data_IF_627191608811
#
_entry.id   IF_627191608811
#
_cell.length_a   1.000
_cell.length_b   1.000
_cell.length_c   1.000
_cell.angle_alpha   90.00
_cell.angle_beta   90.00
_cell.angle_gamma   90.00
#
_symmetry.space_group_name_H-M   'P 1'
#
loop_
_entity.id
_entity.type
_entity.pdbx_description
1 polymer ?
#
# COMPACT_ATOMS: atom_id res chain seq x y z
N UNK A 1 -1.26 8.06 3.00
CA UNK A 1 -0.41 7.03 3.31
C UNK A 1 0.99 8.59 3.79
N UNK A 2 1.27 7.42 5.22
CA UNK A 2 2.43 8.36 6.29
C UNK A 2 3.47 7.69 5.68
N UNK A 3 4.44 7.59 4.83
CA UNK A 3 5.36 7.40 4.69
C UNK A 3 6.95 8.09 5.35
N UNK A 4 7.53 7.04 5.84
CA UNK A 4 8.92 7.08 6.46
C UNK A 4 10.09 8.06 5.37
N UNK A 5 10.47 8.93 5.43
CA UNK A 5 10.79 9.85 3.96
C UNK A 5 12.25 9.20 3.44
N UNK A 6 12.77 7.91 4.12
CA UNK A 6 13.81 7.27 3.64
C UNK A 6 13.30 6.02 2.37
N UNK A 7 11.84 5.52 2.41
CA UNK A 7 11.15 4.99 1.84
C UNK A 7 10.13 5.29 0.87
N UNK A 8 9.60 6.56 1.08
CA UNK A 8 8.93 7.07 0.30
C UNK A 8 9.10 8.60 0.07
N UNK A 9 10.10 9.18 -0.36
CA UNK A 9 10.51 10.78 -0.13
C UNK A 9 9.77 11.31 -1.23
N UNK A 10 8.66 10.65 -1.78
CA UNK A 10 7.65 11.76 -3.02
C UNK A 10 6.19 11.73 -2.61
N UNK A 11 6.05 11.35 -1.16
CA UNK A 11 5.09 11.84 -0.39
C UNK A 11 4.69 13.06 -0.25
N UNK A 12 4.02 14.14 -0.38
CA UNK A 12 3.74 15.59 -0.06
C UNK A 12 2.97 15.86 1.69
N UNK A 13 3.39 14.19 2.23
CA UNK A 13 2.96 14.61 3.54
C UNK A 13 4.10 13.83 4.20
N UNK A 14 5.32 14.31 4.45
CA UNK A 14 6.70 13.87 4.62
C UNK A 14 6.78 13.99 7.05
N UNK A 15 6.41 12.83 7.20
CA UNK A 15 6.02 12.59 8.66
C UNK A 15 7.76 11.92 8.97
N UNK A 16 8.32 12.45 9.98
CA UNK A 16 9.24 11.15 10.57
C UNK A 16 8.73 10.34 11.39
N UNK A 17 9.52 9.23 11.34
CA UNK A 17 8.93 8.36 11.93
C UNK A 17 7.45 7.41 11.35
N UNK A 18 7.45 7.58 10.28
CA UNK A 18 6.43 6.95 9.22
C UNK A 18 6.57 5.27 9.33
N UNK A 19 5.49 4.83 8.71
CA UNK A 19 5.49 3.29 8.49
C UNK A 19 6.74 3.02 7.81
N UNK A 20 7.63 2.00 8.09
CA UNK A 20 8.59 0.99 6.77
C UNK A 20 7.52 0.27 5.96
N UNK A 21 7.98 0.35 4.76
CA UNK A 21 6.99 -0.56 3.54
C UNK A 21 6.51 -1.91 4.47
N UNK A 22 7.92 -2.58 5.43
CA UNK A 22 7.93 -3.87 5.66
C UNK A 22 6.63 -4.02 7.01
N UNK A 23 6.16 -2.90 7.80
CA UNK A 23 5.82 -2.74 8.89
C UNK A 23 4.02 -2.65 8.38
N UNK A 24 4.13 -1.78 7.53
CA UNK A 24 2.73 -1.89 6.27
C UNK A 24 2.28 -3.08 5.75
N UNK A 25 3.16 -3.58 4.86
CA UNK A 25 2.90 -5.36 4.21
C UNK A 25 2.91 -5.92 5.82
N UNK A 26 3.00 -6.22 6.58
CA UNK A 26 2.91 -7.04 7.78
C UNK A 26 1.61 -6.89 8.30
N UNK A 27 0.92 -5.51 8.45
CA UNK A 27 -0.35 -5.36 8.44
C UNK A 27 -1.06 -5.81 7.87
N UNK A 28 -1.03 -5.09 6.05
CA UNK A 28 -1.82 -5.69 4.96
C UNK A 28 -2.09 -7.36 5.32
N UNK A 29 -0.60 -8.05 5.40
CA UNK A 29 -0.85 -9.80 5.61
C UNK A 29 -1.75 -9.79 6.80
N UNK A 30 -1.87 -9.72 7.68
CA UNK A 30 -2.24 -9.52 9.37
C UNK A 30 -3.83 -9.29 8.99
N UNK A 31 -4.66 -8.01 7.97
CA UNK A 31 -5.43 -8.18 7.76
C UNK A 31 -6.13 -8.91 6.81
N UNK A 32 -5.74 -9.40 5.49
CA UNK A 32 -5.77 -10.48 4.65
C UNK A 32 -6.26 -11.82 5.51
N UNK A 33 -5.40 -12.16 6.48
CA UNK A 33 -5.95 -13.02 7.18
C UNK A 33 -7.18 -13.32 8.22
N UNK A 34 -7.06 -12.20 8.73
CA UNK A 34 -8.55 -11.73 9.20
C UNK A 34 -9.94 -11.89 8.50
N UNK A 35 -9.42 -12.45 7.11
CA UNK A 35 -11.00 -12.27 5.96
C UNK A 35 -11.64 -11.32 5.94
N UNK A 36 -10.94 -10.13 5.85
CA UNK A 36 -11.89 -9.06 5.48
C UNK A 36 -11.56 -8.57 4.40
N UNK A 37 -13.28 -8.48 4.26
CA UNK A 37 -13.57 -7.91 2.35
C UNK A 37 -13.13 -6.97 2.08
N UNK A 38 -12.16 -6.36 0.86
CA UNK A 38 -11.78 -5.18 0.34
C UNK A 38 -13.16 -5.22 -1.02
N UNK A 39 -13.71 -4.08 -0.75
CA UNK A 39 -14.69 -3.72 -1.99
C UNK A 39 -13.53 -2.56 -2.89
N UNK A 40 -12.99 -1.60 -2.41
CA UNK A 40 -11.67 -1.01 -3.30
C UNK A 40 -10.92 -0.92 -2.57
N UNK A 41 -9.43 -0.16 -2.70
CA UNK A 41 -8.52 0.13 -2.38
C UNK A 41 -8.09 1.72 -2.95
N UNK A 42 -7.20 2.73 -2.16
CA UNK A 42 -6.92 4.00 -3.33
C UNK A 42 -6.05 3.86 -2.69
N UNK A 43 -4.45 4.26 -3.75
CA UNK A 43 -3.15 4.96 -3.56
C UNK A 43 -3.26 6.08 -3.61
N UNK A 44 -3.14 7.44 -2.64
CA UNK A 44 -3.03 8.66 -3.00
C UNK A 44 -1.64 9.54 -2.36
N UNK A 45 -1.10 10.20 -3.26
CA UNK A 45 0.07 11.06 -2.97
C UNK A 45 1.50 10.57 -3.33
N UNK A 46 1.41 9.78 -4.28
CA UNK A 46 2.18 9.67 -5.06
C UNK A 46 2.59 10.64 -6.14
N UNK A 47 3.81 11.56 -6.10
CA UNK A 47 4.25 11.94 -7.16
C UNK A 47 5.48 11.56 -8.07
N UNK A 48 5.32 10.75 -9.15
CA UNK A 48 6.43 10.22 -9.83
C UNK A 48 7.60 11.47 -10.30
N UNK A 49 7.30 12.58 -10.20
CA UNK A 49 8.45 14.09 -10.88
C UNK A 49 8.74 13.96 -9.84
N UNK A 50 9.07 13.33 -8.75
CA UNK A 50 10.04 13.97 -7.48
C UNK A 50 10.33 12.58 -6.93
N UNK A 51 10.24 11.41 -7.90
CA UNK A 51 10.84 10.28 -7.43
C UNK A 51 12.42 10.26 -7.47
N UNK A 52 13.20 9.87 -6.74
CA UNK A 52 15.00 9.79 -6.84
C UNK A 52 14.90 8.71 -7.98
N UNK A 53 15.75 8.67 -9.31
CA UNK A 53 16.63 8.32 -10.35
C UNK A 53 16.66 6.75 -10.09
N UNK A 54 16.43 6.09 -8.95
CA UNK A 54 16.19 4.78 -8.15
C UNK A 54 15.02 4.41 -8.32
N UNK A 55 13.98 5.10 -8.35
CA UNK A 55 12.17 5.29 -8.41
C UNK A 55 11.57 4.19 -6.62
N UNK A 56 12.24 4.58 -6.03
CA UNK A 56 12.43 3.98 -4.93
C UNK A 56 11.06 3.84 -4.50
N UNK A 57 10.67 4.63 -4.68
CA UNK A 57 8.99 5.19 -3.89
C UNK A 57 8.01 4.66 -4.46
N UNK A 58 8.31 4.56 -6.33
CA UNK A 58 7.49 3.72 -6.62
C UNK A 58 7.21 2.62 -6.99
N UNK A 59 8.83 1.84 -6.56
CA UNK A 59 9.02 0.20 -6.40
C UNK A 59 7.80 0.29 -4.94
N UNK A 60 8.07 0.65 -3.88
CA UNK A 60 7.31 0.77 -2.44
C UNK A 60 5.79 1.02 -3.12
N UNK A 61 4.97 1.73 -3.79
CA UNK A 61 3.75 2.06 -4.33
C UNK A 61 3.22 0.47 -5.17
N UNK A 62 3.92 0.32 -5.79
CA UNK A 62 4.16 -0.96 -6.67
C UNK A 62 3.65 -1.92 -5.88
N UNK A 63 4.55 -2.52 -5.01
CA UNK A 63 4.66 -3.54 -3.94
C UNK A 63 3.38 -3.58 -3.36
N UNK A 64 2.99 -2.15 -2.90
CA UNK A 64 1.49 -2.11 -2.07
C UNK A 64 0.92 -2.66 -2.87
N UNK A 65 0.52 -2.23 -4.05
CA UNK A 65 -0.69 -2.54 -4.93
C UNK A 65 -0.99 -3.80 -5.54
N UNK A 66 0.56 -4.26 -5.55
CA UNK A 66 0.37 -5.91 -5.85
C UNK A 66 0.02 -6.43 -4.67
N UNK A 67 0.22 -6.23 -3.56
CA UNK A 67 -0.23 -7.21 -2.02
C UNK A 67 -1.82 -6.61 -1.88
N UNK A 68 -2.12 -5.54 -2.08
CA UNK A 68 -4.00 -5.48 -1.74
C UNK A 68 -4.16 -6.25 -3.40
N UNK A 69 -3.89 -6.58 -4.36
CA UNK A 69 -4.74 -6.76 -5.23
C UNK A 69 -4.69 -8.51 -5.30
N UNK A 70 -3.40 -9.10 -4.56
CA UNK A 70 -3.16 -10.37 -3.96
C UNK A 70 -3.94 -10.76 -2.51
N UNK A 71 -4.53 -9.82 -2.21
CA UNK A 71 -5.65 -9.69 -0.92
C UNK A 71 -7.25 -9.75 -1.72
N UNK A 72 -7.26 -8.95 -2.24
CA UNK A 72 -8.86 -9.03 -2.98
C UNK A 72 -8.88 -10.34 -3.62
N UNK A 73 -7.75 -10.87 -4.05
CA UNK A 73 -8.17 -12.16 -4.99
C UNK A 73 -8.17 -13.49 -3.78
N UNK A 74 -7.41 -13.16 -2.72
CA UNK A 74 -7.51 -14.25 -1.41
C UNK A 74 -8.58 -14.29 -1.08
N UNK A 75 -9.61 -12.93 -0.49
CA UNK A 75 -10.62 -12.52 0.37
C UNK A 75 -11.63 -12.50 -1.05
N UNK A 76 -12.25 -13.19 -1.67
CA UNK A 76 -13.29 -12.30 -2.49
C UNK A 76 -14.55 -11.75 -2.45
N UNK A 77 -15.13 -10.76 -2.46
CA UNK A 77 -16.61 -10.68 -2.38
C UNK A 77 -17.41 -11.34 -2.77
N UNK A 78 -17.94 -12.55 -2.14
CA UNK A 78 -19.16 -12.65 -2.86
C UNK A 78 -20.54 -12.24 -2.84
N UNK A 79 -20.78 -11.62 -3.87
CA UNK A 79 -22.30 -10.91 -3.72
C UNK A 79 -23.00 -11.85 -3.60
N UNK A 80 -24.08 -11.86 -2.34
CA UNK A 80 -24.96 -12.70 -1.95
C UNK A 80 -26.14 -12.29 -2.77
N UNK A 81 -26.49 -13.00 -3.94
CA UNK A 81 -27.40 -13.27 -4.87
C UNK A 81 -29.22 -13.45 -3.68
N UNK A 82 -29.72 -12.56 -3.67
CA UNK A 82 -31.22 -12.56 -2.82
C UNK A 82 -31.88 -13.45 -4.12
#
# INVERSE_FOLDING_TARGET
>A
MFGDPAFAPTIGTIEPGGWKTRELLRILNGLSHADIKIIGADIVGFAPAYDSRAETTGSAVAQIAYELLQWMIRVPVKQQCL
#
